data_IF_149465683785
#
_entry.id   IF_149465683785
#
_cell.length_a   1.000
_cell.length_b   1.000
_cell.length_c   1.000
_cell.angle_alpha   90.00
_cell.angle_beta   90.00
_cell.angle_gamma   90.00
#
_symmetry.space_group_name_H-M   'P 1'
#
loop_
_entity.id
_entity.type
_entity.pdbx_description
1 polymer ?
#
# COMPACT_ATOMS: atom_id res chain seq x y z
N UNK A 1 20.88 6.90 -26.37
CA UNK A 1 19.48 7.16 -26.18
C UNK A 1 19.59 8.29 -25.30
N UNK A 2 19.33 9.59 -25.64
CA UNK A 2 19.48 10.77 -25.07
C UNK A 2 18.17 11.10 -23.76
N UNK A 3 19.19 11.13 -22.65
CA UNK A 3 18.42 11.30 -21.32
C UNK A 3 18.20 12.73 -21.56
N UNK A 4 16.89 12.81 -22.02
CA UNK A 4 16.58 14.67 -21.88
C UNK A 4 16.26 15.00 -20.21
N UNK A 5 16.75 14.74 -19.66
CA UNK A 5 16.68 15.39 -18.21
C UNK A 5 15.91 17.01 -18.49
N UNK A 6 14.49 17.14 -18.56
CA UNK A 6 13.99 18.15 -18.32
C UNK A 6 14.32 19.07 -17.06
N UNK A 7 15.26 19.77 -17.14
CA UNK A 7 15.63 21.01 -15.62
C UNK A 7 14.17 21.29 -15.60
N UNK A 8 13.28 21.22 -14.40
CA UNK A 8 11.86 21.95 -13.55
C UNK A 8 12.68 22.83 -13.26
N UNK A 9 11.91 24.23 -13.48
CA UNK A 9 12.08 25.35 -12.77
C UNK A 9 12.46 25.13 -11.42
N UNK A 10 13.23 25.55 -10.64
CA UNK A 10 13.63 26.12 -9.25
C UNK A 10 12.74 26.05 -8.30
N UNK A 11 11.54 26.72 -9.27
CA UNK A 11 10.29 27.09 -8.13
C UNK A 11 9.24 25.54 -8.18
N UNK A 12 9.73 24.59 -8.87
CA UNK A 12 8.62 23.82 -8.75
C UNK A 12 9.12 22.61 -8.31
N UNK A 13 10.59 22.38 -7.92
CA UNK A 13 10.96 21.17 -7.02
C UNK A 13 10.51 21.26 -5.75
N UNK A 14 10.19 22.74 -5.30
CA UNK A 14 9.22 21.87 -3.69
C UNK A 14 8.20 21.69 -3.38
N UNK A 15 7.47 21.74 -4.47
CA UNK A 15 6.27 21.47 -5.20
C UNK A 15 6.34 19.64 -5.31
N UNK A 16 7.04 19.34 -6.03
CA UNK A 16 6.91 17.44 -6.32
C UNK A 16 7.93 16.78 -5.21
N UNK A 17 8.57 17.63 -4.11
CA UNK A 17 8.98 17.00 -2.80
C UNK A 17 7.47 16.83 -2.25
N UNK A 18 6.86 17.84 -1.94
CA UNK A 18 5.79 17.62 -0.94
C UNK A 18 4.69 16.70 -1.32
N UNK A 19 4.46 16.53 -3.03
CA UNK A 19 3.46 16.09 -3.55
C UNK A 19 3.99 14.35 -3.19
N UNK A 20 5.18 14.17 -3.47
CA UNK A 20 5.23 13.32 -3.23
C UNK A 20 5.93 12.40 -2.00
N UNK A 21 6.12 13.46 -0.79
CA UNK A 21 5.99 13.16 0.74
C UNK A 21 4.86 12.76 0.51
N UNK A 22 3.54 13.07 0.30
CA UNK A 22 2.26 13.44 0.46
C UNK A 22 1.57 12.10 -0.19
N UNK A 23 1.68 12.18 -0.92
CA UNK A 23 1.21 10.50 -1.79
C UNK A 23 1.77 9.33 -1.84
N UNK A 24 3.43 8.95 -1.22
CA UNK A 24 3.93 8.22 -1.05
C UNK A 24 4.11 7.64 0.25
N UNK A 25 3.50 8.58 1.49
CA UNK A 25 4.38 8.29 2.39
C UNK A 25 3.35 8.77 3.42
N UNK A 26 2.69 9.49 3.06
CA UNK A 26 1.30 10.20 4.21
C UNK A 26 -0.10 9.65 4.02
N UNK A 27 -0.33 9.34 2.70
CA UNK A 27 -1.35 8.48 2.65
C UNK A 27 -1.37 7.12 2.67
N UNK A 28 -0.52 6.11 2.55
CA UNK A 28 -0.62 4.38 2.96
C UNK A 28 -0.23 4.33 4.56
N UNK A 29 0.58 5.17 5.05
CA UNK A 29 0.68 5.55 6.33
C UNK A 29 -0.70 5.80 7.06
N UNK A 30 -1.94 6.55 6.25
CA UNK A 30 -3.15 7.26 7.10
C UNK A 30 -3.79 5.94 6.60
N UNK A 31 -3.97 5.42 5.83
CA UNK A 31 -4.80 4.21 5.01
C UNK A 31 -4.21 3.30 6.24
N UNK A 32 -2.92 2.52 6.48
CA UNK A 32 -2.73 1.62 6.63
C UNK A 32 -2.93 1.39 8.49
N UNK A 33 -3.16 3.08 9.03
CA UNK A 33 -3.22 2.79 10.43
C UNK A 33 -4.86 2.82 10.80
N UNK A 34 -5.85 3.45 9.86
CA UNK A 34 -7.30 3.28 9.55
C UNK A 34 -7.52 1.73 9.47
N UNK A 35 -7.15 0.88 8.42
CA UNK A 35 -6.86 -0.49 8.32
C UNK A 35 -6.93 -1.13 9.26
N UNK A 36 -6.24 -0.71 10.68
CA UNK A 36 -5.66 -1.35 12.29
C UNK A 36 -6.75 -1.28 13.12
N UNK A 37 -6.94 0.33 13.03
CA UNK A 37 -7.99 0.60 13.92
C UNK A 37 -9.25 0.49 13.50
N UNK A 38 -9.86 0.07 12.64
CA UNK A 38 -10.71 -0.46 11.71
C UNK A 38 -11.12 -2.07 12.44
N UNK A 39 -9.70 -3.31 12.01
CA UNK A 39 -9.87 -4.61 12.54
C UNK A 39 -10.07 -4.36 14.04
N UNK A 40 -9.12 -3.25 15.17
CA UNK A 40 -9.83 -3.44 16.17
C UNK A 40 -11.07 -3.14 16.59
N UNK A 41 -11.75 -2.14 16.06
CA UNK A 41 -12.77 -1.62 16.32
C UNK A 41 -14.27 -3.23 15.73
N UNK A 42 -13.81 -3.88 15.00
CA UNK A 42 -14.28 -5.00 14.52
C UNK A 42 -14.27 -5.92 15.32
N UNK A 43 -13.16 -5.63 15.97
CA UNK A 43 -12.94 -6.92 16.98
C UNK A 43 -13.88 -6.61 17.88
N UNK A 44 -13.83 -5.51 18.53
CA UNK A 44 -14.58 -5.31 19.96
C UNK A 44 -15.78 -4.70 19.79
N UNK A 45 -16.53 -4.94 18.62
CA UNK A 45 -17.98 -5.08 18.54
C UNK A 45 -18.44 -6.26 17.94
N UNK A 46 -17.76 -7.19 17.14
CA UNK A 46 -18.13 -8.19 16.99
C UNK A 46 -17.43 -9.62 17.04
N UNK A 47 -16.75 -9.41 18.63
CA UNK A 47 -15.87 -10.19 18.92
C UNK A 47 -14.93 -11.13 17.80
N UNK A 48 -14.85 -10.58 16.51
CA UNK A 48 -14.36 -11.50 15.45
C UNK A 48 -13.08 -10.79 14.68
N UNK A 49 -11.91 -11.56 14.41
CA UNK A 49 -10.85 -10.72 13.71
C UNK A 49 -11.07 -10.83 12.56
N UNK A 50 -11.15 -9.88 12.02
CA UNK A 50 -11.41 -9.61 10.17
C UNK A 50 -9.66 -9.43 9.78
N UNK A 51 -8.97 -10.37 9.47
CA UNK A 51 -7.50 -10.11 8.14
C UNK A 51 -8.15 -9.61 7.24
N UNK A 52 -7.95 -8.40 7.36
CA UNK A 52 -7.60 -7.86 5.68
C UNK A 52 -6.38 -8.13 5.00
N UNK A 53 -6.03 -8.70 4.28
CA UNK A 53 -4.92 -9.41 3.54
C UNK A 53 -4.52 -8.66 2.53
N UNK A 54 -3.58 -8.36 1.75
CA UNK A 54 -3.09 -7.25 0.61
C UNK A 54 -3.49 -8.25 -0.67
N UNK A 55 -4.30 -9.07 -0.70
CA UNK A 55 -4.84 -9.66 -1.52
C UNK A 55 -6.57 -9.27 -1.56
N UNK A 56 -6.85 -8.97 -0.11
CA UNK A 56 -8.11 -8.46 -0.17
C UNK A 56 -7.99 -7.30 -1.10
N UNK A 57 -7.00 -6.38 -0.70
CA UNK A 57 -7.05 -4.89 -0.58
C UNK A 57 -6.31 -4.56 -2.01
N UNK A 58 -5.86 -6.12 -3.19
CA UNK A 58 -5.35 -5.48 -3.95
C UNK A 58 -6.88 -6.36 -5.25
N UNK A 59 -7.69 -7.07 -4.91
CA UNK A 59 -8.82 -7.56 -5.05
C UNK A 59 -9.72 -6.36 -5.45
N UNK A 60 -9.54 -5.53 -4.45
CA UNK A 60 -10.60 -3.88 -4.20
C UNK A 60 -10.26 -3.72 -5.12
N UNK A 61 -9.26 -3.03 -5.80
CA UNK A 61 -8.31 -2.37 -7.53
C UNK A 61 -8.20 -2.67 -8.28
N UNK A 62 -8.45 -4.26 -8.54
CA UNK A 62 -7.93 -4.68 -9.63
C UNK A 62 -9.06 -6.02 -9.75
N UNK A 63 -9.37 -5.76 -11.03
CA UNK A 63 -10.78 -7.38 -11.71
C UNK A 63 -10.16 -8.18 -11.85
N UNK A 64 -8.60 -8.37 -11.48
CA UNK A 64 -8.33 -9.95 -11.73
C UNK A 64 -8.59 -11.08 -11.46
N UNK A 65 -9.12 -11.60 -12.36
CA UNK A 65 -10.01 -13.57 -11.52
C UNK A 65 -9.07 -14.19 -10.85
N UNK A 66 -7.72 -13.77 -10.83
CA UNK A 66 -6.56 -14.54 -9.95
C UNK A 66 -6.52 -14.16 -8.56
N UNK A 67 -6.91 -12.67 -8.06
CA UNK A 67 -6.72 -12.41 -7.08
C UNK A 67 -7.98 -13.00 -6.61
N UNK A 68 -9.31 -13.21 -6.71
CA UNK A 68 -10.41 -13.28 -6.32
C UNK A 68 -10.69 -14.75 -6.36
N UNK A 69 -10.20 -15.85 -7.03
CA UNK A 69 -10.09 -17.16 -7.93
C UNK A 69 -9.05 -17.51 -8.27
N UNK A 70 -7.87 -17.79 -7.88
CA UNK A 70 -6.70 -18.31 -8.04
C UNK A 70 -6.86 -19.48 -9.24
N UNK A 71 -6.33 -19.11 -10.54
CA UNK A 71 -6.45 -20.57 -11.24
C UNK A 71 -4.87 -21.75 -11.10
N UNK A 72 -3.78 -20.35 -10.97
CA UNK A 72 -2.27 -21.04 -10.72
C UNK A 72 -2.26 -20.32 -9.63
N UNK A 73 -0.48 -20.65 -9.27
CA UNK A 73 -0.22 -20.26 -7.96
C UNK A 73 -0.86 -20.17 -6.87
N UNK A 74 -1.31 -21.23 -6.56
CA UNK A 74 -1.86 -21.40 -5.22
C UNK A 74 -0.98 -20.65 -3.84
N UNK A 75 0.48 -21.35 -4.26
CA UNK A 75 1.04 -21.04 -2.61
C UNK A 75 1.80 -19.85 -2.64
N UNK A 76 1.50 -19.28 -3.20
CA UNK A 76 1.69 -17.94 -3.70
C UNK A 76 0.57 -16.65 -3.49
N UNK A 77 -0.62 -17.07 -3.73
CA UNK A 77 -1.65 -16.62 -3.40
C UNK A 77 -1.72 -16.64 -1.72
N UNK A 78 -2.00 -17.68 -1.39
CA UNK A 78 -1.87 -18.36 0.32
C UNK A 78 -1.11 -17.42 1.26
N UNK A 79 0.54 -17.30 0.53
CA UNK A 79 1.12 -16.52 1.23
C UNK A 79 1.00 -15.44 1.42
N UNK A 80 0.58 -14.56 0.24
CA UNK A 80 0.30 -12.42 0.41
C UNK A 80 -1.16 -12.91 0.97
N UNK A 81 -2.43 -13.86 1.06
CA UNK A 81 -3.19 -13.71 1.78
C UNK A 81 -3.17 -14.01 3.22
N UNK A 82 -1.49 -14.39 3.78
CA UNK A 82 -1.38 -14.20 5.05
C UNK A 82 -0.65 -13.23 5.23
N UNK A 83 -0.27 -11.76 4.39
CA UNK A 83 -0.15 -10.65 4.95
C UNK A 83 -0.89 -9.94 5.43
N UNK A 84 -0.79 -9.41 6.42
CA UNK A 84 -1.89 -8.04 6.59
C UNK A 84 -1.49 -6.65 5.84
N UNK A 85 -2.50 -6.12 4.60
CA UNK A 85 -2.28 -5.43 3.96
C UNK A 85 -1.41 -3.86 4.53
N UNK A 86 -1.49 -3.71 6.23
CA UNK A 86 -1.17 -2.79 6.99
C UNK A 86 0.65 -2.79 6.84
N UNK A 87 1.09 -4.32 6.66
CA UNK A 87 2.17 -4.00 7.32
C UNK A 87 3.09 -3.74 6.13
N UNK A 88 2.40 -4.17 4.75
CA UNK A 88 3.09 -3.64 3.30
C UNK A 88 3.11 -2.50 3.11
N UNK A 89 1.48 -2.05 3.71
CA UNK A 89 1.79 -0.28 3.26
C UNK A 89 2.71 0.66 4.02
N UNK A 90 3.20 -0.46 5.26
CA UNK A 90 4.18 0.46 6.72
C UNK A 90 5.61 0.37 5.79
N UNK A 91 5.93 -0.59 5.58
CA UNK A 91 7.01 -1.25 4.46
C UNK A 91 6.95 -0.37 3.28
N UNK A 92 6.16 -0.10 2.39
CA UNK A 92 6.15 0.63 1.24
C UNK A 92 6.07 2.53 1.49
N UNK A 93 6.01 2.82 3.21
CA UNK A 93 6.24 4.01 3.46
C UNK A 93 7.41 4.35 3.75
N UNK A 94 7.68 3.39 4.74
CA UNK A 94 9.07 3.23 5.24
C UNK A 94 10.39 2.97 4.01
N UNK A 95 10.28 2.14 2.65
CA UNK A 95 11.32 2.58 1.87
C UNK A 95 11.13 3.65 1.07
N UNK A 96 10.19 4.18 0.30
CA UNK A 96 9.83 5.19 0.19
C UNK A 96 10.74 6.55 0.76
N UNK A 97 11.04 6.21 2.36
CA UNK A 97 11.37 7.58 2.92
C UNK A 97 12.65 7.12 3.01
N UNK A 98 13.12 5.78 2.97
CA UNK A 98 14.72 5.57 2.86
C UNK A 98 15.52 6.05 1.83
N UNK A 99 14.59 5.83 1.06
CA UNK A 99 15.00 5.92 -0.61
C UNK A 99 15.73 7.84 -0.79
N UNK A 100 15.50 8.69 0.05
CA UNK A 100 16.21 10.20 0.21
C UNK A 100 16.53 10.50 0.89
N UNK A 101 17.28 9.49 1.85
CA UNK A 101 18.35 9.75 2.89
C UNK A 101 19.59 9.25 2.41
#
# INVERSE_FOLDING_TARGET
MNDRRIRLPYWIEPIIDITRIVLLVALPAVVGCGIILFQIYAYLRFSTWVSISIIDAAAYFSDDAWLSSPSDWNGLHSLLNMVPASLVLLLIAYSAQADDD
#
